data_IF_101932825932
#
_entry.id   IF_101932825932
#
_cell.length_a   1.000
_cell.length_b   1.000
_cell.length_c   1.000
_cell.angle_alpha   90.00
_cell.angle_beta   90.00
_cell.angle_gamma   90.00
#
_symmetry.space_group_name_H-M   'P 1'
#
loop_
_entity.id
_entity.type
_entity.pdbx_description
1 polymer ?
#
# COMPACT_ATOMS: atom_id res chain seq x y z
N UNK A 1 8.15 -18.61 21.11
CA UNK A 1 8.01 -17.17 20.56
C UNK A 1 8.96 -16.46 20.24
N UNK A 2 9.00 -15.25 19.85
CA UNK A 2 9.91 -14.33 19.31
C UNK A 2 9.96 -13.37 20.07
N UNK A 3 11.34 -13.14 21.03
CA UNK A 3 11.66 -12.05 21.89
C UNK A 3 11.77 -10.94 21.12
N UNK A 4 10.88 -9.95 20.77
CA UNK A 4 10.34 -8.73 20.56
C UNK A 4 11.14 -7.49 21.05
N UNK A 5 12.05 -6.43 20.64
CA UNK A 5 12.35 -5.21 21.56
C UNK A 5 12.47 -4.00 21.24
N UNK A 6 11.67 -3.27 21.77
CA UNK A 6 11.74 -2.14 21.00
C UNK A 6 13.05 -1.40 20.37
N UNK A 7 12.33 -1.12 18.98
CA UNK A 7 13.59 -0.17 18.52
C UNK A 7 14.18 1.21 19.39
N UNK A 8 15.44 1.17 19.66
CA UNK A 8 16.08 2.04 20.27
C UNK A 8 17.20 2.23 19.80
N UNK A 9 17.62 3.95 19.66
CA UNK A 9 18.59 4.89 19.30
C UNK A 9 20.47 3.65 19.63
N UNK A 10 20.48 2.98 20.89
CA UNK A 10 21.81 1.99 20.87
C UNK A 10 21.11 0.69 20.64
N UNK A 11 20.57 0.42 19.23
CA UNK A 11 20.35 -0.50 18.64
C UNK A 11 20.65 -0.52 16.94
N UNK A 12 21.28 0.96 16.83
CA UNK A 12 21.58 1.09 16.11
C UNK A 12 22.66 0.38 15.15
N UNK A 13 23.39 -0.06 15.66
CA UNK A 13 24.69 -0.63 15.26
C UNK A 13 24.47 -2.08 15.07
N UNK A 14 23.62 -2.82 15.36
CA UNK A 14 22.92 -3.72 15.53
C UNK A 14 22.20 -4.25 14.65
N UNK A 15 20.91 -3.45 14.22
CA UNK A 15 19.93 -3.48 13.08
C UNK A 15 21.00 -3.07 12.41
N UNK A 16 21.91 -2.02 11.77
CA UNK A 16 22.37 -1.83 10.21
C UNK A 16 23.63 -2.79 10.27
N UNK A 17 23.81 -3.67 10.84
CA UNK A 17 24.52 -4.96 10.26
C UNK A 17 23.96 -6.01 9.72
N UNK A 18 22.50 -5.60 9.64
CA UNK A 18 21.84 -6.39 8.69
C UNK A 18 21.42 -5.08 7.21
N UNK A 19 20.82 -4.16 7.29
CA UNK A 19 20.48 -3.24 6.38
C UNK A 19 21.98 -2.55 5.77
N UNK A 20 22.97 -1.85 6.27
CA UNK A 20 23.94 -1.59 5.74
C UNK A 20 24.66 -2.56 4.20
N UNK A 21 24.97 -3.93 4.93
CA UNK A 21 25.12 -5.10 3.62
C UNK A 21 24.21 -4.66 2.42
N UNK A 22 22.92 -4.75 3.28
CA UNK A 22 21.66 -5.44 1.91
C UNK A 22 21.63 -4.89 1.03
N UNK A 23 20.69 -5.04 -0.65
CA UNK A 23 20.49 -4.90 -1.66
C UNK A 23 19.37 -4.34 -1.54
N UNK A 24 18.50 -4.21 -0.60
CA UNK A 24 17.50 -3.64 -0.52
C UNK A 24 17.26 -2.08 -0.38
N UNK A 25 16.49 -1.32 -1.32
CA UNK A 25 16.34 -0.09 -1.46
C UNK A 25 15.04 0.98 -0.62
N UNK A 26 14.57 -0.31 -0.26
CA UNK A 26 12.88 0.34 0.76
C UNK A 26 13.52 1.46 1.70
N UNK A 27 12.72 2.74 1.63
CA UNK A 27 12.92 4.06 2.79
C UNK A 27 13.00 3.27 3.95
N UNK A 28 11.88 2.25 4.32
CA UNK A 28 11.30 2.02 5.84
C UNK A 28 12.33 1.42 6.68
N UNK A 29 13.90 0.80 6.11
CA UNK A 29 14.53 -0.13 6.40
C UNK A 29 15.60 1.01 6.87
N UNK A 30 15.61 2.17 6.21
CA UNK A 30 16.50 3.08 6.70
C UNK A 30 16.64 3.21 8.50
N UNK A 31 17.20 3.41 9.33
CA UNK A 31 17.27 3.21 11.12
C UNK A 31 16.37 4.39 11.82
N UNK A 32 16.85 5.39 10.87
CA UNK A 32 16.50 6.78 11.35
C UNK A 32 14.74 6.46 11.14
N UNK A 33 14.12 5.94 9.84
CA UNK A 33 12.84 6.18 9.89
C UNK A 33 12.30 5.06 11.00
N UNK A 34 13.11 4.00 11.35
CA UNK A 34 12.38 3.17 12.58
C UNK A 34 12.35 3.84 13.50
N UNK A 35 13.19 4.30 14.11
CA UNK A 35 13.65 5.53 15.39
C UNK A 35 12.67 6.16 15.27
N UNK A 36 12.38 7.39 13.87
CA UNK A 36 11.52 8.92 14.39
C UNK A 36 10.48 8.07 14.37
N UNK A 37 9.48 7.42 13.80
CA UNK A 37 8.43 6.89 13.82
C UNK A 37 8.26 6.05 14.70
N UNK A 38 9.29 6.01 15.69
CA UNK A 38 8.46 4.65 16.71
C UNK A 38 6.94 5.00 17.58
N UNK A 39 6.67 6.48 18.04
CA UNK A 39 5.62 6.83 18.79
C UNK A 39 4.19 6.37 18.01
N UNK A 40 4.15 6.41 16.52
CA UNK A 40 3.51 6.10 16.02
C UNK A 40 3.17 4.47 15.73
N UNK A 41 4.54 3.69 15.07
CA UNK A 41 4.60 2.72 14.59
C UNK A 41 4.53 1.35 15.69
N UNK A 42 4.91 1.83 17.11
CA UNK A 42 5.82 0.92 17.83
C UNK A 42 6.73 -0.11 17.75
N UNK A 43 7.60 0.16 16.47
CA UNK A 43 8.84 -0.56 15.93
C UNK A 43 9.41 -1.29 17.05
N UNK A 44 9.50 -2.68 16.70
CA UNK A 44 10.42 -3.91 17.60
C UNK A 44 11.16 -4.75 17.04
N UNK A 45 11.76 -4.85 17.07
CA UNK A 45 12.76 -5.99 16.18
C UNK A 45 13.54 -7.28 17.11
N UNK A 46 14.03 -8.19 16.49
CA UNK A 46 14.70 -9.22 16.70
C UNK A 46 15.47 -9.90 15.68
N UNK A 47 16.33 -11.09 16.41
CA UNK A 47 17.27 -11.27 15.45
C UNK A 47 16.48 -12.91 15.73
N UNK A 48 16.26 -13.22 14.13
CA UNK A 48 15.54 -14.80 13.86
C UNK A 48 16.29 -15.63 12.95
N UNK A 49 17.56 -17.03 13.11
CA UNK A 49 18.28 -17.17 12.58
C UNK A 49 18.63 -16.78 11.73
N UNK A 50 19.40 -15.81 12.23
CA UNK A 50 20.30 -14.88 11.30
C UNK A 50 19.40 -13.94 10.61
N UNK A 51 18.59 -13.47 10.55
CA UNK A 51 17.82 -12.10 9.87
C UNK A 51 17.32 -11.31 10.88
N UNK A 52 17.50 -9.94 10.68
CA UNK A 52 16.99 -9.11 10.94
C UNK A 52 15.07 -9.10 10.98
N UNK A 53 14.41 -9.32 11.81
CA UNK A 53 12.80 -8.97 11.64
C UNK A 53 12.34 -7.77 12.66
N UNK A 54 11.83 -6.86 11.73
CA UNK A 54 11.28 -5.73 12.15
C UNK A 54 9.42 -6.00 12.33
N UNK A 55 8.71 -5.82 13.46
CA UNK A 55 7.42 -5.87 13.58
C UNK A 55 7.10 -4.49 14.11
N UNK A 56 5.75 -3.80 13.92
CA UNK A 56 5.53 -2.81 13.59
C UNK A 56 3.88 -2.83 13.57
N UNK A 57 3.34 -1.56 14.06
CA UNK A 57 2.08 -1.47 13.98
C UNK A 57 1.00 -0.78 12.69
N UNK A 58 0.62 -1.33 11.77
CA UNK A 58 0.65 -0.70 10.61
C UNK A 58 -0.89 0.53 10.78
N UNK A 59 -0.30 1.27 10.39
CA UNK A 59 -1.00 2.59 9.93
C UNK A 59 -0.98 3.36 11.67
N UNK A 60 -0.43 3.15 12.44
CA UNK A 60 -0.66 3.27 14.01
C UNK A 60 -1.37 2.57 14.98
N UNK A 61 -1.88 1.67 14.27
CA UNK A 61 -3.82 1.30 14.77
C UNK A 61 -2.85 -0.25 16.14
N UNK A 62 -3.97 -1.28 15.81
CA UNK A 62 -3.77 -2.42 16.65
C UNK A 62 -3.16 -3.35 16.06
N UNK A 63 -3.20 -3.40 14.28
CA UNK A 63 -3.17 -4.30 13.41
C UNK A 63 -1.70 -4.33 13.50
N UNK A 64 -0.44 -5.45 13.52
CA UNK A 64 0.75 -6.05 13.33
C UNK A 64 0.90 -6.05 12.08
N UNK A 65 2.03 -5.50 11.65
CA UNK A 65 2.92 -6.10 10.11
C UNK A 65 4.41 -6.18 10.70
N UNK A 66 5.04 -7.01 9.85
CA UNK A 66 6.12 -7.23 9.77
C UNK A 66 6.37 -6.95 8.92
N UNK A 67 7.80 -5.90 8.34
CA UNK A 67 8.92 -5.79 7.26
C UNK A 67 9.35 -7.17 6.83
N UNK A 68 9.65 -7.19 5.44
CA UNK A 68 10.79 -7.79 5.12
C UNK A 68 11.77 -8.27 5.59
N UNK A 69 12.35 -9.43 6.08
CA UNK A 69 13.26 -9.81 6.72
C UNK A 69 14.56 -9.63 5.92
N UNK A 70 15.08 -9.32 6.80
CA UNK A 70 16.91 -9.02 6.09
C UNK A 70 17.95 -9.64 6.87
N UNK A 71 18.37 -10.67 5.80
CA UNK A 71 19.65 -11.37 5.73
C UNK A 71 20.11 -12.09 4.94
N UNK A 72 21.42 -13.02 5.36
CA UNK A 72 21.62 -13.53 3.66
C UNK A 72 21.33 -14.38 3.48
N UNK A 73 20.41 -14.91 2.18
CA UNK A 73 20.23 -15.77 1.97
C UNK A 73 17.92 -15.93 1.74
N UNK A 74 17.31 -16.84 2.04
CA UNK A 74 15.62 -17.24 1.76
C UNK A 74 15.19 -16.88 2.90
N UNK A 75 14.53 -16.50 3.26
CA UNK A 75 13.65 -16.44 4.63
C UNK A 75 12.91 -16.76 4.85
N UNK A 76 12.33 -17.44 3.37
CA UNK A 76 10.84 -18.05 3.90
C UNK A 76 10.98 -19.14 4.68
N UNK A 77 11.86 -19.56 5.28
CA UNK A 77 12.37 -20.47 6.56
C UNK A 77 11.95 -19.91 8.03
N UNK A 78 11.71 -18.53 7.75
CA UNK A 78 11.31 -18.18 8.67
C UNK A 78 9.85 -17.89 9.50
N UNK A 79 9.55 -17.70 7.93
CA UNK A 79 7.78 -17.34 7.84
C UNK A 79 6.71 -18.18 8.94
N UNK A 80 7.49 -19.50 9.42
CA UNK A 80 6.27 -19.86 10.00
C UNK A 80 6.27 -19.64 11.44
N UNK A 81 7.46 -18.85 11.92
CA UNK A 81 7.66 -18.59 13.15
C UNK A 81 7.28 -17.16 13.36
N UNK A 82 7.04 -16.06 12.40
CA UNK A 82 6.46 -14.87 12.37
C UNK A 82 5.16 -15.47 12.12
N UNK A 83 4.02 -16.19 11.74
CA UNK A 83 2.86 -16.80 11.62
C UNK A 83 2.53 -17.46 12.85
N UNK A 84 3.34 -17.71 13.63
CA UNK A 84 3.22 -18.27 15.60
C UNK A 84 3.37 -16.72 15.98
N UNK A 85 4.33 -16.27 15.73
CA UNK A 85 4.01 -14.43 16.68
C UNK A 85 3.21 -13.75 16.17
N UNK A 86 2.31 -13.80 14.84
CA UNK A 86 1.43 -13.15 15.13
C UNK A 86 -0.29 -13.74 15.34
N UNK A 87 -0.38 -15.02 15.47
CA UNK A 87 -1.52 -15.88 15.77
C UNK A 87 -1.46 -15.71 17.37
N UNK A 88 -0.07 -15.84 18.19
CA UNK A 88 -0.06 -15.31 19.64
C UNK A 88 -0.91 -13.94 20.16
N UNK A 89 -0.47 -13.11 19.04
CA UNK A 89 -1.31 -11.47 19.24
C UNK A 89 -2.61 -11.75 18.86
N UNK A 90 -3.48 -12.63 18.51
CA UNK A 90 -4.93 -13.16 17.97
C UNK A 90 -4.68 -12.32 16.34
N UNK A 91 -3.96 -12.62 15.72
CA UNK A 91 -3.91 -11.75 14.42
C UNK A 91 -3.10 -12.70 13.19
N UNK A 92 -3.81 -12.65 11.90
CA UNK A 92 -3.00 -12.75 10.83
C UNK A 92 -1.47 -12.57 10.49
N UNK A 93 -0.88 -13.27 9.83
CA UNK A 93 0.73 -12.72 9.62
C UNK A 93 0.27 -11.84 8.38
N UNK A 94 0.77 -10.76 8.36
CA UNK A 94 1.53 -9.63 7.42
C UNK A 94 2.76 -9.29 7.13
N UNK A 95 3.00 -9.32 5.69
CA UNK A 95 4.32 -8.94 5.53
C UNK A 95 4.31 -8.17 4.38
N UNK A 96 4.86 -6.92 5.26
CA UNK A 96 4.98 -5.46 4.27
C UNK A 96 5.95 -4.83 4.01
N UNK A 97 6.09 -4.40 2.63
CA UNK A 97 7.61 -3.66 2.01
C UNK A 97 8.10 -4.64 1.48
N UNK A 98 7.67 -6.16 1.20
CA UNK A 98 8.80 -6.65 0.33
C UNK A 98 8.88 -6.03 -0.92
N UNK A 99 10.42 -6.57 -1.71
CA UNK A 99 10.53 -6.48 -2.98
C UNK A 99 9.83 -7.35 -3.54
N UNK A 100 10.54 -7.54 -5.03
CA UNK A 100 9.82 -8.13 -5.86
C UNK A 100 10.33 -9.72 -5.45
N UNK A 101 11.96 -9.59 -5.49
CA UNK A 101 12.14 -10.86 -4.88
C UNK A 101 12.24 -11.56 -3.58
N UNK A 102 11.64 -10.93 -2.71
CA UNK A 102 11.09 -11.25 -1.63
C UNK A 102 9.91 -12.06 -0.97
N UNK A 103 8.92 -11.21 -2.29
CA UNK A 103 7.85 -12.00 -2.61
C UNK A 103 7.69 -13.13 -3.78
N UNK A 104 8.64 -13.20 -4.42
CA UNK A 104 8.78 -14.13 -5.18
C UNK A 104 9.14 -15.43 -4.26
N UNK A 105 10.45 -15.02 -3.11
CA UNK A 105 10.98 -16.31 -2.27
C UNK A 105 9.85 -16.70 -1.75
N UNK A 106 8.64 -15.80 -1.01
CA UNK A 106 7.16 -16.07 -0.24
C UNK A 106 6.98 -17.07 -1.60
N UNK A 107 6.28 -16.92 -2.55
CA UNK A 107 5.78 -17.66 -3.76
C UNK A 107 5.83 -19.00 -3.59
N UNK A 108 7.49 -18.76 -3.91
CA UNK A 108 8.42 -20.37 -4.50
C UNK A 108 7.95 -21.40 -3.03
N UNK A 109 8.16 -21.16 -1.65
CA UNK A 109 8.17 -21.65 -0.57
C UNK A 109 6.85 -21.88 0.23
N UNK A 110 6.10 -21.06 0.14
CA UNK A 110 4.42 -21.20 0.34
C UNK A 110 3.49 -21.23 -0.56
N UNK A 111 3.86 -21.92 -1.41
CA UNK A 111 2.93 -21.92 -2.92
C UNK A 111 1.48 -21.79 -2.34
N UNK A 112 0.70 -20.51 -2.77
CA UNK A 112 -0.70 -20.33 -2.93
C UNK A 112 -1.03 -19.77 -1.52
N UNK A 113 0.10 -20.00 -0.36
CA UNK A 113 -0.36 -19.51 0.84
C UNK A 113 -1.06 -18.17 1.48
N UNK A 114 -0.48 -17.49 0.19
CA UNK A 114 -0.51 -15.85 0.66
C UNK A 114 -1.03 -15.51 -0.95
N UNK A 115 -1.95 -14.13 -0.38
CA UNK A 115 -2.35 -13.13 -1.05
C UNK A 115 -1.52 -11.99 -1.20
N UNK A 116 -0.90 -11.10 -2.51
CA UNK A 116 -0.16 -10.12 -2.78
C UNK A 116 -1.00 -9.02 -3.26
N UNK A 117 -0.40 -7.55 -2.46
CA UNK A 117 -0.56 -6.84 -3.50
C UNK A 117 0.29 -5.89 -3.27
N UNK A 118 0.63 -4.45 -3.99
CA UNK A 118 1.27 -3.40 -4.15
C UNK A 118 0.44 -2.28 -4.47
N UNK A 119 0.34 -1.20 -3.31
CA UNK A 119 -0.06 -0.48 -3.76
C UNK A 119 1.33 0.63 -4.44
N UNK A 120 0.96 1.49 -5.61
CA UNK A 120 1.36 2.20 -5.59
C UNK A 120 1.59 3.69 -5.59
N UNK A 121 0.96 4.31 -4.51
CA UNK A 121 0.74 5.16 -4.22
C UNK A 121 2.16 5.24 -3.11
N UNK A 122 2.56 4.22 -2.62
CA UNK A 122 3.75 3.60 -1.64
C UNK A 122 4.96 3.11 -1.58
N UNK A 123 5.15 2.78 -3.60
CA UNK A 123 6.34 2.87 -4.26
C UNK A 123 7.65 3.90 -4.01
N UNK A 124 8.98 3.25 -3.75
CA UNK A 124 9.29 4.32 -3.58
C UNK A 124 9.89 4.61 -4.73
N UNK A 125 10.74 6.17 -5.36
CA UNK A 125 11.42 6.65 -5.95
C UNK A 125 12.75 6.58 -6.04
N UNK A 126 13.85 5.34 -6.87
CA UNK A 126 14.83 5.38 -6.52
C UNK A 126 15.73 6.42 -7.83
N UNK A 127 16.43 7.21 -7.48
CA UNK A 127 17.29 7.59 -8.83
C UNK A 127 18.74 7.28 -8.56
N UNK A 128 19.51 7.39 -9.90
CA UNK A 128 21.16 7.45 -9.86
C UNK A 128 20.99 8.24 -9.12
N UNK A 129 22.50 8.56 -8.02
CA UNK A 129 23.35 10.09 -7.43
C UNK A 129 23.54 10.61 -8.59
N UNK A 130 24.65 10.11 -9.27
CA UNK A 130 25.04 11.51 -10.18
C UNK A 130 24.14 12.21 -11.30
N UNK A 131 22.90 11.31 -11.47
CA UNK A 131 21.91 12.01 -12.22
C UNK A 131 21.18 13.23 -11.34
N UNK A 132 20.97 13.23 -10.34
CA UNK A 132 20.61 14.12 -9.20
C UNK A 132 21.53 15.20 -9.48
N UNK A 133 23.21 14.59 -9.05
CA UNK A 133 24.38 15.67 -9.16
C UNK A 133 24.48 16.66 -9.98
N UNK A 134 24.42 15.98 -11.09
CA UNK A 134 24.49 16.83 -12.62
C UNK A 134 23.39 16.87 -13.66
N UNK A 135 22.48 16.89 -13.05
CA UNK A 135 21.24 16.95 -13.76
C UNK A 135 21.63 16.93 -15.68
N UNK A 136 22.51 16.08 -15.91
CA UNK A 136 23.36 16.01 -17.41
C UNK A 136 21.95 15.07 -18.70
N UNK A 137 22.06 15.45 -19.54
CA UNK A 137 21.36 15.71 -20.88
C UNK A 137 20.40 16.19 -20.99
N UNK A 138 19.47 15.76 -22.13
CA UNK A 138 18.00 16.80 -22.49
C UNK A 138 17.17 16.37 -21.46
N UNK A 139 16.98 15.11 -21.43
CA UNK A 139 15.95 14.92 -20.55
C UNK A 139 15.91 16.13 -19.26
N UNK A 140 16.72 16.42 -18.76
CA UNK A 140 17.17 17.19 -17.39
C UNK A 140 17.26 18.54 -17.70
N UNK A 141 17.07 19.24 -18.93
CA UNK A 141 16.85 20.55 -19.57
C UNK A 141 15.81 21.67 -18.46
N UNK A 142 14.62 20.52 -18.53
CA UNK A 142 13.52 21.58 -17.41
C UNK A 142 13.99 21.64 -15.88
N UNK A 143 15.08 21.05 -15.45
CA UNK A 143 15.42 21.02 -14.19
C UNK A 143 16.64 22.23 -14.36
N UNK A 144 17.23 21.94 -15.13
CA UNK A 144 18.58 23.13 -15.25
C UNK A 144 17.83 24.67 -15.66
N UNK A 145 16.48 24.42 -16.23
CA UNK A 145 15.95 26.14 -16.48
C UNK A 145 15.38 26.65 -15.13
N UNK A 146 15.01 25.93 -14.30
CA UNK A 146 14.62 26.07 -13.09
C UNK A 146 15.77 26.32 -12.31
N UNK A 147 16.59 26.19 -12.05
CA UNK A 147 17.70 26.15 -11.69
C UNK A 147 18.65 27.76 -11.53
N UNK A 148 18.83 27.60 -13.09
CA UNK A 148 19.44 28.96 -13.86
C UNK A 148 18.43 30.08 -13.43
N UNK A 149 17.15 29.90 -13.76
CA UNK A 149 16.25 31.13 -13.36
C UNK A 149 16.15 31.28 -11.84
N UNK A 150 16.41 30.23 -10.68
CA UNK A 150 16.82 30.49 -9.02
C UNK A 150 18.18 31.20 -9.15
N UNK A 151 19.28 31.10 -9.93
CA UNK A 151 20.22 31.68 -9.31
C UNK A 151 20.64 32.72 -9.96
N UNK A 152 19.12 33.22 -11.14
CA UNK A 152 19.87 34.39 -12.20
C UNK A 152 18.94 35.74 -10.96
N UNK A 153 17.67 35.04 -10.66
CA UNK A 153 17.05 36.02 -9.54
C UNK A 153 17.39 36.22 -8.21
N UNK A 154 18.11 35.08 -7.57
CA UNK A 154 18.95 35.11 -6.27
C UNK A 154 19.55 35.04 -6.32
N UNK A 155 20.87 35.98 -6.71
CA UNK A 155 22.27 35.96 -7.14
C UNK A 155 23.11 35.63 -5.77
N UNK A 156 22.61 36.08 -4.87
CA UNK A 156 23.49 35.75 -3.44
C UNK A 156 22.41 34.77 -2.73
N UNK A 157 22.62 33.63 -2.89
CA UNK A 157 22.01 32.63 -2.44
C UNK A 157 23.28 31.87 -1.66
N UNK A 158 22.98 30.86 -0.85
CA UNK A 158 24.48 30.06 -0.30
C UNK A 158 23.47 28.91 0.37
N UNK A 159 24.41 27.86 -0.21
CA UNK A 159 24.07 26.27 0.55
C UNK A 159 24.63 25.83 1.74
N UNK A 160 24.33 25.89 2.86
CA UNK A 160 24.86 25.39 4.26
C UNK A 160 24.22 23.72 4.70
N UNK A 161 25.36 23.14 5.05
CA UNK A 161 25.21 22.01 5.94
C UNK A 161 24.24 22.37 6.95
N UNK A 162 23.21 21.29 7.44
CA UNK A 162 22.46 20.97 8.44
C UNK A 162 22.96 21.02 9.75
N UNK A 163 22.76 21.52 10.32
CA UNK A 163 23.59 21.65 11.85
C UNK A 163 22.86 22.01 13.01
N UNK A 164 22.85 21.95 14.19
CA UNK A 164 21.83 22.08 15.16
C UNK A 164 21.35 23.48 15.57
N UNK A 165 22.28 24.54 15.41
CA UNK A 165 21.78 25.94 15.82
C UNK A 165 20.77 26.46 14.27
N UNK A 166 20.84 25.71 13.52
CA UNK A 166 19.24 25.88 11.70
C UNK A 166 18.51 25.49 12.37
N UNK A 167 17.76 23.89 13.15
CA UNK A 167 16.86 23.43 13.71
C UNK A 167 15.84 24.09 13.78
N UNK A 168 15.69 25.08 14.13
CA UNK A 168 14.77 26.22 15.07
C UNK A 168 13.82 26.61 13.91
N UNK A 169 15.11 26.78 12.80
CA UNK A 169 14.90 27.65 11.53
C UNK A 169 13.75 26.98 10.56
N UNK A 170 14.40 25.57 10.65
CA UNK A 170 13.69 24.31 9.51
C UNK A 170 12.39 23.63 9.78
N UNK A 171 12.03 24.16 11.08
CA UNK A 171 11.21 23.62 12.20
C UNK A 171 10.03 24.94 12.41
N UNK A 172 10.06 26.23 11.82
CA UNK A 172 9.24 27.32 11.25
C UNK A 172 8.50 27.23 10.13
N UNK A 173 10.00 27.08 8.89
CA UNK A 173 9.75 26.75 7.80
C UNK A 173 8.61 25.35 7.44
N UNK A 174 8.69 24.68 7.85
CA UNK A 174 7.57 23.24 7.86
C UNK A 174 6.44 24.04 8.35
N UNK A 175 6.65 24.52 9.69
CA UNK A 175 4.73 25.15 10.13
C UNK A 175 4.26 26.06 9.12
N UNK A 176 4.92 26.92 8.30
CA UNK A 176 4.47 27.88 7.66
C UNK A 176 3.70 26.96 6.40
N UNK A 177 5.13 26.23 6.12
CA UNK A 177 4.66 25.69 4.54
C UNK A 177 3.42 24.60 4.98
N UNK A 178 3.12 23.93 6.08
CA UNK A 178 1.84 23.33 6.51
C UNK A 178 0.63 24.33 6.65
N UNK A 179 0.46 25.28 7.19
CA UNK A 179 -0.64 26.36 7.31
C UNK A 179 -0.99 26.66 5.98
N UNK A 180 -0.26 26.44 4.73
CA UNK A 180 -0.11 27.44 3.28
C UNK A 180 -0.91 26.27 3.11
N UNK A 181 -0.67 25.27 3.26
CA UNK A 181 -1.05 23.89 2.09
C UNK A 181 -1.96 23.21 2.69
N UNK A 182 -2.01 22.73 4.03
CA UNK A 182 -2.66 21.34 4.23
C UNK A 182 -4.02 21.26 5.58
N UNK A 183 -4.68 22.87 5.94
CA UNK A 183 -5.26 22.36 6.68
C UNK A 183 -5.19 21.20 8.37
N UNK A 184 -5.91 22.13 9.18
CA UNK A 184 -5.84 20.52 10.67
C UNK A 184 -6.06 19.54 10.12
N UNK A 185 -5.22 18.56 10.36
CA UNK A 185 -5.67 16.69 10.76
C UNK A 185 -4.50 16.21 11.54
N UNK A 186 -4.51 15.07 12.10
CA UNK A 186 -3.96 14.28 12.99
C UNK A 186 -2.93 13.77 12.81
N UNK A 187 -2.52 13.35 11.81
CA UNK A 187 -1.79 12.08 10.86
C UNK A 187 -0.12 13.24 10.71
N UNK A 188 -0.33 14.23 10.23
CA UNK A 188 0.19 15.38 10.52
C UNK A 188 0.94 15.65 11.40
N UNK A 189 0.47 15.89 13.13
CA UNK A 189 1.66 15.89 14.13
C UNK A 189 2.59 14.85 13.72
N UNK A 190 2.30 13.41 13.58
CA UNK A 190 3.30 12.56 13.46
C UNK A 190 4.41 12.72 12.99
N UNK A 191 4.55 13.56 11.63
CA UNK A 191 5.71 13.88 10.58
C UNK A 191 6.30 14.91 11.53
N UNK A 192 5.79 16.25 12.14
CA UNK A 192 6.13 16.86 13.05
C UNK A 192 6.76 16.55 14.06
N UNK A 193 6.70 15.26 14.87
CA UNK A 193 7.31 14.64 15.96
C UNK A 193 8.10 13.63 15.58
N UNK A 194 8.21 13.30 14.02
CA UNK A 194 9.45 12.39 13.67
C UNK A 194 10.51 13.31 13.10
N UNK A 195 10.35 14.62 12.70
CA UNK A 195 11.20 15.50 12.32
C UNK A 195 11.89 15.90 13.81
N UNK A 196 10.72 16.51 14.57
CA UNK A 196 11.39 16.69 15.97
C UNK A 196 12.73 15.44 16.85
N UNK A 197 12.15 14.67 16.48
CA UNK A 197 12.75 13.17 17.03
C UNK A 197 14.31 12.83 16.04
N UNK A 198 14.27 13.03 14.75
CA UNK A 198 15.31 13.43 14.16
C UNK A 198 16.20 14.06 14.30
N UNK A 199 15.57 15.81 14.73
CA UNK A 199 16.79 16.60 15.13
C UNK A 199 17.45 16.65 16.40
N UNK A 200 16.26 16.37 17.36
CA UNK A 200 16.83 15.87 18.94
C UNK A 200 17.98 14.79 18.94
N UNK A 201 18.08 13.85 18.00
CA UNK A 201 19.03 12.42 17.73
C UNK A 201 20.02 12.47 16.56
N UNK A 202 20.09 13.80 15.98
CA UNK A 202 20.18 13.86 14.29
C UNK A 202 21.52 13.38 14.26
N UNK A 203 22.90 13.45 15.19
CA UNK A 203 24.23 13.04 14.60
C UNK A 203 24.15 11.65 15.37
N UNK A 204 23.22 11.31 16.18
CA UNK A 204 23.22 9.89 16.30
C UNK A 204 22.51 8.70 15.57
N UNK A 205 21.62 9.43 14.80
CA UNK A 205 21.21 8.55 13.89
C UNK A 205 22.02 9.05 12.71
N UNK A 206 23.14 9.80 12.34
CA UNK A 206 24.24 9.21 11.12
C UNK A 206 22.97 10.70 10.60
N UNK A 207 22.28 11.34 10.25
CA UNK A 207 21.54 12.31 9.89
C UNK A 207 22.78 13.29 8.88
N UNK A 208 22.12 13.71 7.82
CA UNK A 208 23.02 14.57 7.09
C UNK A 208 22.15 15.56 6.19
N UNK A 209 22.16 16.87 6.48
CA UNK A 209 21.36 17.42 5.41
C UNK A 209 22.33 18.61 5.10
N UNK A 210 21.10 19.48 4.31
CA UNK A 210 21.65 20.79 4.13
C UNK A 210 20.80 21.91 4.13
N UNK A 211 20.61 23.25 4.03
CA UNK A 211 19.79 23.96 3.71
C UNK A 211 20.56 25.49 2.93
N UNK A 212 19.60 25.99 2.43
CA UNK A 212 19.39 26.88 0.86
C UNK A 212 19.37 28.03 1.53
N UNK A 213 19.70 29.33 1.87
CA UNK A 213 19.50 30.87 2.07
C UNK A 213 19.27 31.43 0.88
N UNK A 214 18.66 32.68 0.80
CA UNK A 214 18.29 33.79 0.23
C UNK A 214 18.40 35.10 0.90
N UNK A 215 19.90 35.58 0.83
CA UNK A 215 20.03 36.63 1.74
C UNK A 215 20.43 35.79 3.22
N UNK A 216 19.42 36.51 4.30
CA UNK A 216 18.87 35.94 5.92
C UNK A 216 17.85 34.99 5.94
N UNK A 217 16.96 34.60 5.20
CA UNK A 217 15.77 33.52 4.62
C UNK A 217 16.16 32.42 4.15
N UNK A 218 15.77 31.49 5.06
CA UNK A 218 16.00 30.31 4.76
C UNK A 218 14.88 30.14 3.37
N UNK A 219 15.56 29.49 2.72
CA UNK A 219 14.61 28.98 1.13
C UNK A 219 14.25 27.90 1.31
N UNK A 220 15.10 26.79 1.26
CA UNK A 220 14.93 25.38 1.38
C UNK A 220 15.57 24.79 2.30
N UNK A 221 15.52 23.22 3.02
CA UNK A 221 15.68 23.08 3.78
C UNK A 221 15.48 20.88 3.45
N UNK A 222 16.95 20.41 3.63
CA UNK A 222 16.65 18.84 3.31
C UNK A 222 17.63 17.82 4.20
N UNK A 223 17.05 16.98 4.73
CA UNK A 223 17.82 15.57 5.46
C UNK A 223 17.27 14.41 5.13
N UNK A 224 18.42 13.63 5.46
CA UNK A 224 18.06 11.77 5.11
C UNK A 224 19.13 11.44 6.51
N UNK A 225 19.30 9.99 5.94
CA UNK A 225 20.03 8.74 6.04
C UNK A 225 20.73 7.86 5.09
N UNK A 226 21.28 7.00 5.17
CA UNK A 226 21.88 5.72 4.86
C UNK A 226 20.69 4.72 4.75
N UNK A 227 20.14 4.13 3.73
CA UNK A 227 19.24 3.16 3.98
C UNK A 227 20.10 1.96 4.15
N UNK A 228 21.53 1.59 3.27
CA UNK A 228 22.26 0.91 3.25
C UNK A 228 23.69 1.35 2.48
N UNK A 229 25.10 0.39 2.51
CA UNK A 229 26.16 0.78 2.07
C UNK A 229 26.07 1.98 0.62
N UNK A 230 24.97 1.98 -0.28
CA UNK A 230 24.92 2.78 -1.23
C UNK A 230 23.86 3.17 -1.49
N UNK A 231 22.87 3.46 -0.83
CA UNK A 231 21.42 3.90 -0.96
C UNK A 231 21.34 4.79 0.08
N UNK A 232 21.09 5.92 -0.20
CA UNK A 232 20.92 7.12 0.92
C UNK A 232 19.26 7.54 0.34
N UNK A 233 18.57 7.81 1.72
CA UNK A 233 17.38 8.29 1.56
C UNK A 233 17.04 9.76 2.21
N UNK A 234 16.47 10.45 1.38
CA UNK A 234 16.05 11.97 1.49
C UNK A 234 14.20 11.60 2.01
N UNK A 235 14.52 12.07 3.11
CA UNK A 235 13.23 11.78 4.64
C UNK A 235 12.03 12.82 4.28
N UNK A 236 13.03 14.29 4.41
CA UNK A 236 12.51 15.34 4.32
C UNK A 236 13.22 16.62 3.31
N UNK A 237 12.59 16.91 2.33
CA UNK A 237 12.55 18.02 1.71
C UNK A 237 11.92 19.14 1.56
N UNK A 238 11.93 20.42 1.97
CA UNK A 238 10.67 21.49 1.88
C UNK A 238 11.30 22.96 1.49
N UNK A 239 10.60 23.60 0.75
CA UNK A 239 11.15 24.59 0.43
C UNK A 239 9.90 25.71 1.07
N UNK A 240 10.29 27.00 0.58
CA UNK A 240 9.59 28.46 0.41
C UNK A 240 8.57 28.85 -0.77
N UNK A 241 7.46 28.23 -1.27
CA UNK A 241 6.64 28.75 -2.39
C UNK A 241 7.60 29.79 -3.03
N UNK A 242 7.61 31.01 -2.01
CA UNK A 242 7.85 32.34 -2.54
C UNK A 242 8.88 32.24 -3.15
N UNK A 243 10.30 31.65 -3.42
CA UNK A 243 11.51 31.50 -4.30
C UNK A 243 11.56 30.08 -4.98
N UNK A 244 10.81 30.53 -6.54
CA UNK A 244 10.82 29.31 -7.59
C UNK A 244 12.24 29.17 -7.86
N UNK A 245 11.63 27.57 -8.19
CA UNK A 245 13.34 27.05 -8.16
C UNK A 245 14.31 26.44 -6.92
N UNK A 246 13.68 26.72 -5.88
CA UNK A 246 14.30 26.32 -4.57
C UNK A 246 14.23 24.81 -4.16
N UNK A 247 13.07 23.93 -4.29
CA UNK A 247 13.15 22.61 -4.62
C UNK A 247 13.90 22.09 -5.50
N UNK A 248 14.10 22.29 -6.68
CA UNK A 248 15.37 21.69 -7.52
C UNK A 248 16.46 22.20 -7.22
N UNK A 249 16.79 23.28 -6.86
CA UNK A 249 18.43 23.77 -6.40
C UNK A 249 18.73 22.68 -4.98
N UNK A 250 17.89 23.09 -4.16
CA UNK A 250 18.31 22.13 -3.12
C UNK A 250 18.47 20.66 -3.10
N UNK A 251 17.80 19.84 -4.06
CA UNK A 251 18.07 18.93 -4.32
C UNK A 251 19.36 18.16 -5.28
N UNK A 252 19.59 19.40 -6.13
CA UNK A 252 20.64 19.31 -6.90
C UNK A 252 22.05 19.04 -6.13
N UNK A 253 22.22 20.31 -4.92
CA UNK A 253 23.10 20.88 -4.50
C UNK A 253 23.42 19.63 -2.74
N UNK A 254 22.18 19.30 -2.59
CA UNK A 254 22.28 18.12 -1.66
C UNK A 254 22.77 16.55 -1.90
N UNK A 255 22.32 16.56 -3.14
CA UNK A 255 22.97 15.19 -3.89
C UNK A 255 24.20 15.09 -4.01
N UNK A 256 25.15 16.88 -4.53
CA UNK A 256 26.12 16.87 -4.54
C UNK A 256 27.20 16.71 -3.26
N UNK A 257 26.45 17.11 -2.35
CA UNK A 257 27.39 17.20 -1.00
C UNK A 257 27.15 15.67 -0.33
N UNK A 258 26.50 14.83 -0.75
CA UNK A 258 26.01 13.22 -0.38
C UNK A 258 27.63 12.46 -0.61
N UNK A 259 28.29 11.87 0.23
CA UNK A 259 29.57 11.03 0.14
C UNK A 259 29.12 10.39 -1.30
N UNK A 260 30.59 10.09 -2.10
CA UNK A 260 30.67 9.24 -3.19
C UNK A 260 29.93 8.26 -3.26
N UNK A 261 29.81 7.22 -2.31
CA UNK A 261 29.71 6.03 -2.00
C UNK A 261 28.04 5.61 -2.25
N UNK A 262 27.72 6.82 -1.79
CA UNK A 262 25.95 6.39 -2.21
C UNK A 262 25.47 6.59 -3.83
N UNK A 263 25.23 5.59 -4.53
CA UNK A 263 25.41 5.45 -5.87
C UNK A 263 24.08 5.90 -6.09
N UNK A 264 23.32 5.98 -4.79
CA UNK A 264 21.71 5.03 -5.43
C UNK A 264 20.92 6.92 -4.62
N UNK A 265 19.84 7.32 -4.69
CA UNK A 265 19.18 8.31 -4.11
C UNK A 265 17.74 7.97 -3.85
N UNK A 266 16.96 7.44 -2.41
CA UNK A 266 15.65 6.93 -2.59
C UNK A 266 15.08 8.45 -1.97
N UNK A 267 13.45 8.91 -2.70
CA UNK A 267 13.05 10.44 -2.22
C UNK A 267 11.79 9.80 -1.87
N UNK A 268 11.59 8.49 -1.68
CA UNK A 268 10.52 8.10 -0.80
C UNK A 268 8.87 7.91 -2.30
N UNK A 269 7.70 7.96 -1.30
CA UNK A 269 6.19 7.44 -2.12
C UNK A 269 5.91 8.61 -2.37
N UNK A 270 4.90 8.72 -3.30
CA UNK A 270 4.09 9.92 -3.80
C UNK A 270 2.59 10.08 -3.19
N UNK A 271 2.66 9.04 -2.09
CA UNK A 271 1.48 8.90 -1.32
C UNK A 271 -0.10 8.99 -2.06
N UNK A 272 -0.13 8.78 -3.56
CA UNK A 272 -1.46 8.96 -4.21
C UNK A 272 -1.34 10.25 -4.52
N UNK A 273 -0.46 11.04 -4.74
CA UNK A 273 -0.47 12.71 -4.62
C UNK A 273 -0.58 12.88 -6.34
N UNK A 274 -1.07 13.01 -6.74
CA UNK A 274 -0.87 13.36 -8.35
C UNK A 274 0.79 14.39 -8.68
N UNK A 275 0.47 15.80 -7.72
CA UNK A 275 1.36 16.78 -8.21
C UNK A 275 2.32 15.94 -7.69
N UNK A 276 3.01 15.46 -6.51
CA UNK A 276 3.74 14.76 -6.35
C UNK A 276 4.27 13.27 -6.63
N UNK A 277 3.15 12.88 -7.88
CA UNK A 277 3.93 11.93 -8.79
C UNK A 277 4.55 12.44 -9.50
N UNK A 278 4.08 13.51 -10.34
CA UNK A 278 4.34 14.43 -11.55
C UNK A 278 5.40 15.07 -11.27
N UNK A 279 5.92 15.21 -10.06
CA UNK A 279 6.92 15.73 -9.69
C UNK A 279 8.04 14.94 -9.67
N UNK A 280 7.95 13.61 -8.83
CA UNK A 280 9.03 12.24 -8.80
C UNK A 280 9.62 12.09 -9.70
N UNK A 281 8.65 11.76 -10.78
CA UNK A 281 8.44 11.46 -12.18
C UNK A 281 9.46 11.93 -13.47
N UNK A 282 9.89 13.14 -13.32
CA UNK A 282 10.12 14.25 -13.31
C UNK A 282 11.31 14.11 -13.67
N UNK A 283 11.97 13.99 -12.33
CA UNK A 283 13.66 13.65 -11.81
C UNK A 283 14.03 12.41 -12.80
N UNK A 284 13.51 11.43 -13.91
CA UNK A 284 13.37 9.87 -14.40
C UNK A 284 13.90 9.12 -13.24
N UNK A 285 13.28 8.80 -12.35
CA UNK A 285 13.83 7.66 -11.32
C UNK A 285 13.99 5.96 -12.20
N UNK A 286 15.57 5.46 -11.52
CA UNK A 286 16.19 4.72 -12.01
C UNK A 286 15.40 3.37 -12.15
N UNK A 287 14.80 3.41 -11.21
CA UNK A 287 12.83 2.20 -10.97
C UNK A 287 12.05 2.96 -9.68
N UNK A 288 11.25 2.23 -9.76
CA UNK A 288 10.54 1.90 -8.68
C UNK A 288 10.76 1.07 -7.67
N UNK A 289 11.13 1.10 -6.27
CA UNK A 289 10.84 -0.21 -5.36
C UNK A 289 9.93 -0.22 -5.37
N UNK A 290 9.76 -1.43 -5.66
CA UNK A 290 7.95 -2.16 -5.34
C UNK A 290 8.09 -2.02 -3.61
N UNK A 291 7.13 -1.91 -3.06
CA UNK A 291 6.14 -2.44 -1.77
C UNK A 291 5.10 -3.39 -1.79
N UNK A 292 5.54 -4.69 -1.73
CA UNK A 292 3.87 -5.77 -1.89
C UNK A 292 3.80 -5.69 -0.22
N UNK A 293 2.14 -6.15 0.25
CA UNK A 293 2.12 -6.58 1.28
C UNK A 293 1.86 -7.66 0.86
N UNK A 294 2.24 -8.84 1.88
CA UNK A 294 2.14 -10.62 1.77
C UNK A 294 1.31 -11.21 2.99
N UNK A 295 -0.37 -11.24 2.88
CA UNK A 295 -1.48 -11.55 3.75
C UNK A 295 -1.16 -12.87 4.12
N UNK A 296 -1.06 -13.59 4.67
CA UNK A 296 -1.37 -15.14 4.71
C UNK A 296 -2.93 -15.74 5.05
N UNK A 297 -3.26 -16.11 3.85
CA UNK A 297 -4.45 -16.97 3.71
C UNK A 297 -4.94 -17.53 4.91
N UNK A 298 -5.98 -18.03 5.49
CA UNK A 298 -6.76 -18.71 6.07
C UNK A 298 -7.34 -20.66 4.97
N UNK A 299 -7.06 -21.54 5.86
CA UNK A 299 -7.30 -22.35 4.83
C UNK A 299 -8.50 -22.03 4.20
N UNK A 300 -9.73 -21.62 4.52
CA UNK A 300 -10.94 -21.26 3.47
C UNK A 300 -11.12 -20.45 2.50
N UNK A 301 -10.15 -19.27 2.77
CA UNK A 301 -9.18 -18.03 1.82
C UNK A 301 -8.64 -19.06 1.03
N UNK A 302 -8.21 -19.48 1.17
CA UNK A 302 -7.62 -20.34 0.28
C UNK A 302 -7.88 -21.58 -0.72
N UNK A 303 -8.86 -21.98 0.12
CA UNK A 303 -9.67 -23.11 -0.89
C UNK A 303 -10.45 -22.19 -1.84
N UNK A 304 -11.15 -21.12 -1.67
CA UNK A 304 -11.83 -19.95 -2.11
C UNK A 304 -11.00 -19.68 -3.26
N UNK A 305 -9.57 -18.94 -2.85
CA UNK A 305 -8.92 -18.43 -4.07
C UNK A 305 -9.03 -19.18 -5.07
N UNK A 306 -8.31 -21.06 -4.68
CA UNK A 306 -8.18 -22.25 -5.45
C UNK A 306 -9.52 -22.30 -6.75
N UNK A 307 -10.44 -22.19 -5.85
CA UNK A 307 -11.63 -22.68 -6.58
C UNK A 307 -12.46 -21.75 -7.63
N UNK A 308 -12.07 -20.13 -7.08
CA UNK A 308 -12.59 -18.96 -7.94
C UNK A 308 -11.68 -19.09 -9.75
N UNK A 309 -10.39 -19.16 -8.95
CA UNK A 309 -9.39 -19.25 -10.31
C UNK A 309 -9.82 -20.13 -11.55
N UNK A 310 -9.98 -21.83 -10.44
CA UNK A 310 -10.57 -22.68 -11.37
C UNK A 310 -11.76 -22.68 -12.34
N UNK A 311 -12.49 -21.65 -11.93
CA UNK A 311 -14.27 -21.72 -11.83
C UNK A 311 -13.84 -20.45 -13.27
N UNK A 312 -13.20 -19.05 -12.67
CA UNK A 312 -13.50 -18.41 -13.46
C UNK A 312 -12.25 -17.74 -14.75
N UNK A 313 -11.09 -18.19 -13.91
CA UNK A 313 -9.88 -18.32 -14.84
C UNK A 313 -9.06 -16.62 -14.65
N UNK A 314 -9.81 -16.14 -13.53
CA UNK A 314 -9.32 -14.90 -13.11
C UNK A 314 -7.96 -14.76 -12.68
N UNK A 315 -6.97 -13.60 -12.98
CA UNK A 315 -5.67 -13.63 -12.40
C UNK A 315 -5.52 -13.68 -10.94
N UNK A 316 -4.37 -13.91 -10.52
CA UNK A 316 -3.66 -14.44 -8.96
C UNK A 316 -3.93 -12.73 -8.33
N UNK A 317 -3.52 -11.85 -9.16
CA UNK A 317 -3.79 -10.69 -8.74
C UNK A 317 -5.28 -9.58 -8.65
N UNK A 318 -6.33 -10.21 -9.21
CA UNK A 318 -7.26 -9.63 -9.15
C UNK A 318 -8.22 -10.36 -7.92
N UNK A 319 -7.68 -11.76 -8.02
CA UNK A 319 -8.14 -12.49 -6.95
C UNK A 319 -7.81 -12.17 -5.19
N UNK A 320 -6.24 -11.92 -5.69
CA UNK A 320 -5.55 -11.63 -4.50
C UNK A 320 -6.35 -10.17 -3.74
N UNK A 321 -6.71 -9.17 -4.63
CA UNK A 321 -6.89 -7.85 -4.01
C UNK A 321 -8.33 -8.09 -3.35
N UNK A 322 -8.93 -8.78 -3.72
CA UNK A 322 -10.37 -9.37 -3.57
C UNK A 322 -10.36 -9.75 -2.22
N UNK A 323 -9.61 -10.91 -1.81
CA UNK A 323 -8.98 -11.32 -0.36
C UNK A 323 -8.53 -10.34 0.42
N UNK A 324 -7.96 -9.34 0.11
CA UNK A 324 -7.36 -7.97 0.87
C UNK A 324 -8.03 -7.22 1.47
N UNK A 325 -9.06 -7.03 0.32
CA UNK A 325 -10.00 -5.86 0.96
C UNK A 325 -11.74 -5.83 1.22
N UNK A 326 -12.10 -7.17 0.04
CA UNK A 326 -13.58 -7.41 0.02
C UNK A 326 -13.97 -8.35 0.93
N UNK A 327 -12.87 -9.51 1.03
CA UNK A 327 -13.56 -10.90 1.58
C UNK A 327 -14.17 -10.47 3.01
N UNK A 328 -15.13 -11.43 3.60
CA UNK A 328 -15.46 -11.38 4.79
C UNK A 328 -15.76 -12.82 5.09
N UNK A 329 -14.88 -13.32 6.09
CA UNK A 329 -15.40 -14.61 6.50
C UNK A 329 -16.98 -14.74 7.05
N UNK A 330 -17.71 -13.75 7.64
CA UNK A 330 -18.91 -13.79 8.08
C UNK A 330 -20.12 -13.62 7.04
N UNK A 331 -19.25 -13.45 5.73
CA UNK A 331 -20.31 -13.20 4.29
C UNK A 331 -19.83 -13.65 3.29
N UNK A 332 -19.28 -15.30 3.38
CA UNK A 332 -18.46 -15.91 2.35
C UNK A 332 -19.53 -17.30 2.96
N UNK A 333 -20.27 -17.83 1.78
CA UNK A 333 -21.06 -19.18 2.09
C UNK A 333 -20.21 -20.25 1.08
N UNK A 334 -19.98 -21.18 1.44
CA UNK A 334 -19.17 -22.37 1.14
C UNK A 334 -20.26 -23.75 1.19
N UNK A 335 -20.19 -24.57 0.20
CA UNK A 335 -20.67 -26.22 0.47
C UNK A 335 -19.43 -26.77 0.77
N UNK A 336 -18.86 -27.91 1.23
CA UNK A 336 -17.58 -29.19 1.75
C UNK A 336 -17.82 -30.11 1.37
N UNK A 337 -17.64 -30.97 0.30
CA UNK A 337 -18.01 -32.02 0.02
C UNK A 337 -16.60 -32.64 -0.26
N UNK A 338 -16.33 -33.99 -0.03
CA UNK A 338 -15.06 -35.07 0.39
C UNK A 338 -13.91 -34.30 0.32
N UNK A 339 -14.02 -33.09 1.34
CA UNK A 339 -13.01 -32.42 1.98
C UNK A 339 -12.18 -31.38 1.36
N UNK A 340 -13.12 -31.03 0.02
CA UNK A 340 -12.99 -29.57 -0.91
C UNK A 340 -14.39 -29.14 -0.68
N UNK A 341 -13.51 -27.78 -0.66
CA UNK A 341 -14.40 -26.39 -1.08
C UNK A 341 -15.23 -26.85 -2.32
N UNK A 342 -16.70 -27.41 -2.52
CA UNK A 342 -17.42 -27.80 -4.03
C UNK A 342 -17.87 -26.79 -4.39
N UNK A 343 -18.49 -25.70 -3.56
CA UNK A 343 -19.05 -24.96 -4.28
C UNK A 343 -18.90 -23.40 -3.08
N UNK A 344 -18.78 -21.90 -3.99
CA UNK A 344 -18.58 -20.81 -3.01
C UNK A 344 -19.45 -20.00 -3.77
N UNK A 345 -19.68 -18.77 -2.82
CA UNK A 345 -20.63 -17.58 -3.04
C UNK A 345 -20.06 -16.50 -1.78
N UNK A 346 -20.35 -15.06 -2.37
CA UNK A 346 -20.03 -14.13 -1.32
C UNK A 346 -20.90 -12.98 -1.09
N UNK A 347 -21.39 -12.62 -0.16
CA UNK A 347 -22.52 -11.69 -0.14
C UNK A 347 -21.82 -10.55 0.03
N UNK A 348 -21.78 -9.21 -0.97
CA UNK A 348 -21.00 -8.39 -0.58
C UNK A 348 -21.92 -6.81 -0.03
N UNK A 349 -21.63 -6.37 0.71
CA UNK A 349 -22.90 -5.15 0.91
C UNK A 349 -22.66 -4.17 0.32
N UNK A 350 -23.64 -3.44 -0.24
CA UNK A 350 -23.72 -2.43 -1.33
C UNK A 350 -24.91 -1.20 -0.77
N UNK A 351 -24.76 -0.01 -1.08
CA UNK A 351 -25.36 0.98 -1.12
C UNK A 351 -25.93 1.22 -2.51
N UNK A 352 -27.30 1.37 -3.10
CA UNK A 352 -27.90 1.84 -4.37
C UNK A 352 -29.02 2.22 -4.46
N UNK A 353 -29.23 3.14 -5.47
CA UNK A 353 -30.64 3.22 -5.67
C UNK A 353 -31.84 2.56 -5.04
N UNK A 354 -31.73 1.33 -4.66
CA UNK A 354 -32.87 0.77 -3.99
C UNK A 354 -32.34 0.04 -2.74
N UNK A 355 -31.91 1.61 -2.17
CA UNK A 355 -31.61 1.12 -0.55
C UNK A 355 -30.49 0.00 -0.34
N UNK A 356 -30.29 -0.50 1.11
CA UNK A 356 -29.05 -1.61 1.45
C UNK A 356 -29.39 -2.51 0.73
N UNK A 357 -28.68 -3.06 -0.05
CA UNK A 357 -28.64 -3.79 -1.33
C UNK A 357 -27.03 -5.15 -1.06
N UNK A 358 -27.68 -6.76 -1.15
CA UNK A 358 -26.71 -7.41 -1.15
C UNK A 358 -26.10 -7.33 -2.77
N UNK A 359 -24.83 -7.89 -3.23
CA UNK A 359 -24.47 -7.83 -3.81
C UNK A 359 -23.79 -9.72 -4.33
N UNK A 360 -24.70 -10.39 -4.95
CA UNK A 360 -24.05 -12.03 -4.95
C UNK A 360 -22.96 -12.07 -6.11
N UNK A 361 -22.07 -12.40 -5.47
CA UNK A 361 -20.16 -12.45 -6.32
C UNK A 361 -19.67 -13.73 -6.16
N UNK A 362 -19.00 -14.22 -7.15
CA UNK A 362 -18.05 -15.05 -7.36
C UNK A 362 -19.22 -16.58 -7.13
N UNK A 363 -20.36 -16.70 -7.45
CA UNK A 363 -21.17 -18.51 -7.60
C UNK A 363 -20.33 -18.85 -8.38
N UNK A 364 -19.82 -19.73 -7.55
CA UNK A 364 -18.85 -21.18 -8.27
C UNK A 364 -19.05 -22.45 -7.97
N UNK A 365 -18.98 -23.04 -8.78
CA UNK A 365 -19.27 -24.60 -8.50
C UNK A 365 -18.23 -25.53 -9.22
N UNK A 366 -17.50 -25.96 -8.09
CA UNK A 366 -16.02 -26.95 -8.99
C UNK A 366 -16.41 -27.97 -9.98
N UNK A 367 -15.82 -27.99 -11.15
CA UNK A 367 -16.42 -29.16 -12.30
C UNK A 367 -16.49 -30.20 -11.71
N UNK A 368 -16.33 -30.86 -11.21
CA UNK A 368 -16.22 -32.19 -10.87
C UNK A 368 -17.38 -32.66 -9.84
N UNK A 369 -18.04 -31.59 -9.21
CA UNK A 369 -19.10 -31.33 -8.29
C UNK A 369 -20.44 -30.72 -8.95
N UNK A 370 -20.85 -30.25 -10.22
CA UNK A 370 -21.42 -29.93 -10.87
C UNK A 370 -23.10 -30.71 -11.49
N UNK A 371 -24.10 -30.36 -11.23
CA UNK A 371 -25.16 -30.91 -11.54
C UNK A 371 -25.82 -31.77 -10.14
N UNK A 372 -25.16 -31.29 -8.56
CA UNK A 372 -25.40 -32.00 -8.01
C UNK A 372 -26.65 -31.11 -6.80
N UNK A 373 -26.84 -29.61 -7.00
CA UNK A 373 -27.68 -28.76 -6.56
C UNK A 373 -26.77 -27.27 -5.26
N UNK A 374 -25.47 -27.95 -5.21
CA UNK A 374 -24.92 -27.39 -4.38
C UNK A 374 -24.82 -25.27 -5.03
N UNK A 375 -24.92 -25.25 -6.17
CA UNK A 375 -24.94 -23.77 -6.45
C UNK A 375 -26.71 -23.20 -5.73
N UNK A 376 -27.50 -24.27 -6.05
CA UNK A 376 -29.06 -24.03 -5.68
C UNK A 376 -29.27 -23.62 -3.96
N UNK A 377 -28.54 -24.53 -3.16
CA UNK A 377 -28.38 -24.87 -1.80
C UNK A 377 -27.48 -23.32 -1.46
N UNK A 378 -26.64 -23.19 -1.97
CA UNK A 378 -25.87 -21.82 -1.62
C UNK A 378 -26.99 -20.65 -1.89
N UNK A 379 -27.37 -20.27 -2.98
CA UNK A 379 -28.12 -19.35 -3.24
C UNK A 379 -29.84 -19.16 -2.30
N UNK A 380 -29.74 -20.65 -1.86
CA UNK A 380 -31.37 -20.64 -1.21
C UNK A 380 -30.20 -19.96 0.60
N UNK A 381 -29.43 -20.26 0.95
CA UNK A 381 -28.54 -19.42 2.38
C UNK A 381 -28.60 -18.44 1.98
N UNK A 382 -28.24 -17.97 0.87
CA UNK A 382 -27.83 -16.56 0.27
C UNK A 382 -29.20 -15.52 0.77
N UNK A 383 -30.08 -16.21 -0.04
CA UNK A 383 -31.74 -15.39 0.19
C UNK A 383 -32.06 -15.79 1.84
N UNK A 384 -31.79 -16.50 2.18
CA UNK A 384 -32.24 -16.78 3.93
C UNK A 384 -31.75 -15.27 4.90
N UNK A 385 -30.33 -15.53 4.75
CA UNK A 385 -29.57 -14.13 4.81
C UNK A 385 -29.65 -12.80 4.93
N UNK A 386 -29.98 -12.51 3.38
CA UNK A 386 -30.38 -11.24 2.66
C UNK A 386 -32.10 -10.79 3.27
N UNK A 387 -32.65 -12.38 3.82
CA UNK A 387 -34.12 -11.88 4.37
C UNK A 387 -33.82 -11.19 5.57
N UNK A 388 -33.10 -12.33 6.54
CA UNK A 388 -32.78 -12.20 8.18
C UNK A 388 -32.24 -10.65 8.32
N UNK A 389 -31.19 -10.48 7.41
CA UNK A 389 -30.44 -9.07 7.18
C UNK A 389 -31.46 -7.60 7.48
N UNK A 390 -32.62 -8.12 6.73
CA UNK A 390 -33.50 -6.75 5.98
C UNK A 390 -32.87 -6.30 5.15
N UNK A 391 -32.30 -6.78 3.98
CA UNK A 391 -31.90 -5.91 2.91
C UNK A 391 -33.08 -5.32 1.72
N UNK A 392 -32.90 -4.28 1.40
CA UNK A 392 -34.24 -4.07 0.51
C UNK A 392 -34.08 -4.73 -0.79
N UNK A 393 -32.87 -5.00 -1.51
CA UNK A 393 -32.15 -5.98 -2.68
C UNK A 393 -31.29 -6.45 -2.53
N UNK A 394 -31.19 -7.64 -3.46
CA UNK A 394 -30.01 -8.19 -4.05
C UNK A 394 -30.16 -7.96 -5.48
N UNK A 395 -28.48 -8.44 -5.87
CA UNK A 395 -28.26 -8.51 -6.97
C UNK A 395 -27.13 -9.32 -7.49
N UNK A 396 -27.26 -9.70 -8.89
CA UNK A 396 -26.11 -10.89 -9.15
C UNK A 396 -25.91 -10.54 -10.60
N UNK A 397 -24.64 -10.39 -11.19
CA UNK A 397 -24.35 -10.25 -12.50
C UNK A 397 -23.82 -11.61 -13.07
N UNK A 398 -24.77 -12.25 -14.41
CA UNK A 398 -24.57 -13.58 -14.74
C UNK A 398 -23.41 -13.16 -15.72
N UNK A 399 -22.64 -14.29 -15.74
CA UNK A 399 -21.48 -14.45 -16.76
C UNK A 399 -21.64 -14.26 -17.99
N UNK A 400 -21.40 -13.03 -18.77
CA UNK A 400 -21.67 -12.84 -20.12
C UNK A 400 -21.50 -13.67 -21.06
N UNK A 401 -22.59 -14.54 -21.65
CA UNK A 401 -22.35 -15.77 -23.13
C UNK A 401 -23.10 -16.60 -22.47
N UNK A 402 -23.84 -16.55 -20.84
CA UNK A 402 -24.13 -17.89 -20.11
C UNK A 402 -25.61 -17.34 -20.11
N UNK A 403 -26.92 -17.70 -21.20
CA UNK A 403 -28.02 -17.32 -21.70
C UNK A 403 -28.32 -17.71 -20.05
N UNK A 404 -28.49 -19.30 -20.09
CA UNK A 404 -28.56 -20.58 -19.10
C UNK A 404 -29.23 -19.98 -17.85
N UNK A 405 -27.96 -18.89 -17.88
CA UNK A 405 -27.80 -18.37 -15.91
C UNK A 405 -29.45 -17.54 -15.39
N UNK A 406 -29.73 -16.86 -16.42
CA UNK A 406 -30.87 -16.27 -16.45
C UNK A 406 -31.98 -17.38 -15.89
N UNK A 407 -32.13 -18.06 -16.71
CA UNK A 407 -33.51 -19.13 -16.08
C UNK A 407 -32.86 -19.87 -15.07
N UNK A 408 -32.24 -19.73 -14.43
CA UNK A 408 -31.39 -20.46 -13.02
C UNK A 408 -31.55 -19.08 -12.09
N UNK A 409 -31.34 -18.21 -12.16
CA UNK A 409 -31.25 -16.72 -11.01
C UNK A 409 -32.53 -16.60 -10.93
N UNK A 410 -33.00 -16.55 -12.49
CA UNK A 410 -35.26 -16.38 -12.31
C UNK A 410 -35.84 -17.45 -10.54
N UNK A 411 -35.32 -18.31 -10.73
CA UNK A 411 -36.08 -19.22 -9.51
C UNK A 411 -36.09 -18.83 -8.31
N UNK A 412 -34.91 -17.69 -8.15
CA UNK A 412 -34.69 -17.41 -7.01
C UNK A 412 -35.35 -15.46 -6.81
N UNK A 413 -36.24 -15.60 -7.79
CA UNK A 413 -36.53 -13.65 -7.99
C UNK A 413 -35.40 -12.94 -8.61
N UNK A 414 -34.69 -13.13 -9.08
CA UNK A 414 -34.06 -12.23 -9.99
C UNK A 414 -34.57 -12.24 -11.13
N UNK A 415 -34.22 -10.63 -11.46
CA UNK A 415 -34.97 -10.02 -12.85
C UNK A 415 -34.16 -9.41 -13.31
N UNK A 416 -34.09 -8.86 -14.91
CA UNK A 416 -34.10 -7.91 -15.62
C UNK A 416 -32.85 -7.89 -16.21
N UNK A 417 -31.83 -7.00 -17.00
CA UNK A 417 -30.85 -6.98 -16.91
C UNK A 417 -30.54 -5.06 -16.97
N UNK A 418 -30.04 -5.21 -15.74
CA UNK A 418 -29.78 -3.61 -15.40
C UNK A 418 -28.36 -3.08 -15.49
N UNK A 419 -27.91 -2.07 -16.86
CA UNK A 419 -26.57 -1.85 -16.55
C UNK A 419 -26.42 -1.33 -15.00
N UNK A 420 -25.03 -1.80 -14.92
CA UNK A 420 -24.41 -1.35 -13.24
C UNK A 420 -23.43 -0.91 -13.45
N UNK A 421 -23.26 0.36 -12.68
CA UNK A 421 -22.04 1.19 -12.54
C UNK A 421 -21.57 1.05 -11.03
N UNK A 422 -20.27 0.25 -10.86
CA UNK A 422 -19.99 0.37 -9.88
C UNK A 422 -18.95 1.81 -9.46
N UNK A 423 -18.87 2.23 -8.01
CA UNK A 423 -18.28 3.50 -7.64
C UNK A 423 -17.57 2.51 -6.25
N UNK A 424 -16.36 2.18 -6.86
CA UNK A 424 -15.37 1.89 -5.87
C UNK A 424 -14.11 2.58 -5.65
N UNK A 425 -14.42 2.78 -4.53
CA UNK A 425 -13.06 3.99 -3.88
C UNK A 425 -11.72 3.58 -3.79
N UNK A 426 -11.11 2.37 -3.59
CA UNK A 426 -9.67 1.74 -4.38
C UNK A 426 -9.72 1.19 -5.96
N UNK A 427 -10.44 1.50 -7.12
CA UNK A 427 -11.05 0.79 -7.91
C UNK A 427 -11.37 -0.21 -8.13
N UNK A 428 -11.45 -1.14 -7.35
CA UNK A 428 -11.61 -2.73 -7.73
C UNK A 428 -12.61 -2.84 -8.70
N UNK A 429 -12.74 -3.77 -9.65
CA UNK A 429 -13.63 -4.18 -10.67
C UNK A 429 -14.67 -5.50 -10.27
N UNK A 430 -15.93 -4.72 -9.54
CA UNK A 430 -16.43 -5.96 -9.07
C UNK A 430 -17.39 -6.43 -10.34
N UNK A 431 -17.78 -5.45 -11.50
CA UNK A 431 -18.20 -6.38 -12.45
C UNK A 431 -17.58 -7.65 -13.65
N UNK A 432 -17.37 -7.46 -14.66
CA UNK A 432 -16.94 -8.64 -15.69
C UNK A 432 -15.80 -7.91 -16.41
N UNK A 433 -14.80 -6.88 -16.00
CA UNK A 433 -14.07 -6.23 -16.66
C UNK A 433 -14.26 -5.25 -17.86
N UNK A 434 -15.58 -5.25 -18.57
CA UNK A 434 -16.11 -4.71 -19.76
C UNK A 434 -17.83 -3.86 -19.24
N UNK A 435 -17.28 -2.62 -18.35
CA UNK A 435 -18.99 -1.68 -18.01
C UNK A 435 -20.11 -2.17 -19.10
N UNK A 436 -19.83 -2.62 -20.28
CA UNK A 436 -20.92 -2.76 -21.29
C UNK A 436 -21.96 -4.15 -21.07
N UNK A 437 -20.89 -5.10 -20.42
CA UNK A 437 -21.58 -6.54 -20.15
C UNK A 437 -21.78 -6.36 -18.42
N UNK A 438 -21.36 -5.23 -17.75
CA UNK A 438 -22.44 -5.36 -16.54
C UNK A 438 -23.69 -5.08 -16.47
N UNK A 439 -24.53 -5.90 -16.55
CA UNK A 439 -26.06 -5.97 -16.31
C UNK A 439 -26.37 -6.96 -15.33
N UNK A 440 -27.19 -6.30 -14.47
CA UNK A 440 -27.28 -7.50 -13.18
C UNK A 440 -29.02 -7.65 -13.31
N UNK A 441 -28.73 -8.90 -12.99
CA UNK A 441 -30.40 -9.12 -12.27
C UNK A 441 -30.60 -8.82 -10.62
N UNK A 442 -31.78 -8.47 -10.70
CA UNK A 442 -32.14 -8.09 -9.48
C UNK A 442 -32.84 -8.54 -8.69
N UNK A 443 -33.44 -8.54 -7.86
CA UNK A 443 -34.20 -8.99 -6.45
C UNK A 443 -34.57 -7.80 -5.79
N UNK A 444 -35.42 -7.57 -5.70
CA UNK A 444 -36.32 -6.86 -4.49
C UNK A 444 -37.26 -7.33 -3.32
N UNK A 445 -37.20 -6.88 -2.05
CA UNK A 445 -38.22 -7.22 -1.12
C UNK A 445 -39.75 -6.69 -1.32
N UNK A 446 -39.94 -5.53 -2.11
CA UNK A 446 -40.33 -5.05 -1.94
C UNK A 446 -41.07 -4.82 -4.04
N UNK A 447 -42.04 -5.43 -4.80
CA UNK A 447 -42.18 -5.02 -6.04
C UNK A 447 -42.97 -4.14 -6.41
N UNK A 448 -42.96 -2.66 -5.86
CA UNK A 448 -43.99 -1.70 -6.16
C UNK A 448 -43.72 -0.70 -7.24
N UNK A 449 -42.15 -1.09 -8.05
CA UNK A 449 -42.03 -0.10 -8.87
C UNK A 449 -41.26 -0.83 -10.05
N UNK A 450 -41.07 -0.54 -11.23
CA UNK A 450 -40.00 -1.06 -12.43
C UNK A 450 -38.63 -0.94 -11.62
N UNK A 451 -38.04 -1.96 -12.47
CA UNK A 451 -36.68 -1.78 -11.98
C UNK A 451 -35.75 -0.54 -12.65
N UNK A 452 -35.00 -0.24 -12.03
CA UNK A 452 -34.08 1.25 -12.73
C UNK A 452 -33.76 0.76 -14.03
N UNK A 453 -33.58 2.21 -14.71
CA UNK A 453 -32.72 1.85 -16.16
C UNK A 453 -31.40 1.72 -16.01
N UNK A 454 -30.74 2.28 -14.85
CA UNK A 454 -29.22 2.07 -14.75
C UNK A 454 -29.15 1.83 -13.09
N UNK A 455 -28.54 0.74 -12.28
CA UNK A 455 -28.12 0.93 -10.73
C UNK A 455 -26.79 1.49 -10.95
N UNK A 456 -26.53 2.83 -9.98
CA UNK A 456 -25.41 2.64 -9.19
C UNK A 456 -24.87 2.03 -8.38
N UNK A 457 -23.80 1.29 -7.75
CA UNK A 457 -23.61 0.66 -6.97
C UNK A 457 -22.23 1.38 -6.30
N UNK A 458 -22.31 1.41 -4.35
CA UNK A 458 -21.04 1.58 -3.99
C UNK A 458 -21.26 0.62 -3.16
N UNK A 459 -19.51 -0.09 -2.91
CA UNK A 459 -19.58 -1.23 -1.50
C UNK A 459 -19.37 -0.32 -0.75
N UNK A 460 -20.02 -1.11 0.46
CA UNK A 460 -20.26 -0.50 1.77
C UNK A 460 -18.61 -1.00 2.58
N UNK A 461 -17.95 -0.11 3.41
CA UNK A 461 -16.77 -0.62 3.80
C UNK A 461 -16.84 -2.29 4.40
N UNK A 462 -15.78 -2.97 4.45
CA UNK A 462 -16.28 -4.19 5.06
C UNK A 462 -16.35 -4.59 6.12
#
# INVERSE_FOLDING_TARGET
>A
MIEFQPVRLEDRTVIERYTMPSGICNCDLAFANMFCWQEVYRSAWAEVRGFLVIRFRIDGGERIGYMQPVGEGDFAPIVPLLREDAHAHGQRLRIIGLTDEGRDMIRRMHLGAFAFESDRALEDYVYRAEDLRTLAGRRYQPKRNHINRFTAEYPIYRYEPLTPDRFAECMTLEREWRRLHEGHTSELCAEQRAMQRAFGHFEELGLTGGCIYVGDRLAAFTYGSAVNDHTFVTHVEKADTAFDGAFTIINKLFAQHLPERFTLINREEDLGLDGLRQAKLSYHPAFLQHKFTAIHLHPDELACKQLWQEVFGDDEQFVDSFLMHHYSRRRMLTVELEGRTAAMLHLIPFTTGLGRTTYIYGVATDPAFRRRGLASQLMHQAMALIAERGDDAAFLIPTPGEEWLHGFYGRFGFAGAVPTRFLSPDGFDFGTGNAAADLAMVWRRTDTAPLPGELTATPNEA
#
